data_IF_673858400308
#
_entry.id   IF_673858400308
#
_cell.length_a   1.000
_cell.length_b   1.000
_cell.length_c   1.000
_cell.angle_alpha   90.00
_cell.angle_beta   90.00
_cell.angle_gamma   90.00
#
_symmetry.space_group_name_H-M   'P 1'
#
loop_
_entity.id
_entity.type
_entity.pdbx_description
1 polymer ?
#
# COMPACT_ATOMS: atom_id res chain seq x y z
N UNK A 1 -4.80 61.69 20.10
CA UNK A 1 -4.78 60.32 20.93
C UNK A 1 -5.70 58.89 19.69
N UNK A 2 -4.59 58.25 18.84
CA UNK A 2 -5.24 56.82 18.42
C UNK A 2 -5.18 56.30 19.71
N UNK A 3 -5.83 54.67 19.46
CA UNK A 3 -6.36 53.85 18.36
C UNK A 3 -7.37 53.12 18.41
N UNK A 4 -7.66 53.22 17.06
CA UNK A 4 -7.64 51.84 16.24
C UNK A 4 -8.89 50.85 16.99
N UNK A 5 -10.05 50.77 15.76
CA UNK A 5 -10.97 49.15 16.21
C UNK A 5 -10.67 48.70 14.85
N UNK A 6 -9.76 47.72 14.71
CA UNK A 6 -9.05 46.52 14.34
C UNK A 6 -10.54 45.93 13.45
N UNK A 7 -9.73 46.11 11.78
CA UNK A 7 -10.58 45.23 11.36
C UNK A 7 -10.57 43.67 11.95
N UNK A 8 -11.98 43.46 12.12
CA UNK A 8 -12.78 41.98 12.21
C UNK A 8 -12.06 40.99 11.25
N UNK A 9 -11.17 40.94 10.81
CA UNK A 9 -10.66 39.42 9.77
C UNK A 9 -11.33 38.49 10.13
N UNK A 10 -13.03 38.34 9.50
CA UNK A 10 -13.24 37.15 9.29
C UNK A 10 -12.47 36.77 8.17
N UNK A 11 -12.17 35.60 8.92
CA UNK A 11 -10.85 34.51 8.55
C UNK A 11 -11.53 34.33 6.87
N UNK A 12 -11.22 34.83 6.09
CA UNK A 12 -11.40 34.52 4.89
C UNK A 12 -12.14 32.72 4.40
N UNK A 13 -13.04 32.72 4.70
CA UNK A 13 -13.63 30.99 4.10
C UNK A 13 -13.44 30.78 3.05
N UNK A 14 -12.59 31.28 1.87
CA UNK A 14 -12.49 31.14 0.91
C UNK A 14 -11.33 30.09 0.36
N UNK A 15 -10.91 29.82 1.57
CA UNK A 15 -9.57 28.41 0.70
C UNK A 15 -10.89 27.38 0.48
N UNK A 16 -10.67 27.87 -0.69
CA UNK A 16 -11.05 26.26 -1.74
C UNK A 16 -11.18 24.85 -0.83
N UNK A 17 -12.43 24.39 -0.48
CA UNK A 17 -12.69 22.75 -0.19
C UNK A 17 -11.95 22.18 -1.29
N UNK A 18 -10.67 21.27 -0.92
CA UNK A 18 -10.24 20.42 -1.32
C UNK A 18 -11.03 19.46 -2.26
N UNK A 19 -12.08 19.36 -3.39
CA UNK A 19 -12.25 18.77 -4.12
C UNK A 19 -11.68 17.28 -4.54
N UNK A 20 -12.36 16.29 -4.45
CA UNK A 20 -12.28 14.27 -4.88
C UNK A 20 -10.95 14.45 -5.75
N UNK A 21 -11.67 15.00 -7.24
CA UNK A 21 -10.23 15.00 -8.44
C UNK A 21 -8.96 15.30 -8.34
N UNK A 22 -9.03 17.40 -7.51
CA UNK A 22 -7.98 17.72 -7.32
C UNK A 22 -7.28 16.74 -6.15
N UNK A 23 -7.54 16.38 -4.99
CA UNK A 23 -7.02 15.27 -4.33
C UNK A 23 -6.11 14.27 -4.73
N UNK A 24 -7.16 13.79 -6.14
CA UNK A 24 -6.87 12.28 -6.47
C UNK A 24 -5.40 12.32 -7.48
N UNK A 25 -5.84 13.92 -8.00
CA UNK A 25 -4.71 14.10 -9.04
C UNK A 25 -3.28 14.89 -8.01
N UNK A 26 -3.72 15.47 -7.15
CA UNK A 26 -2.18 15.70 -6.14
C UNK A 26 -1.66 14.49 -5.66
N UNK A 27 -2.02 13.75 -5.31
CA UNK A 27 -1.88 12.16 -4.46
C UNK A 27 -1.63 11.21 -6.11
N UNK A 28 -1.52 11.17 -7.19
CA UNK A 28 -0.75 10.54 -8.44
C UNK A 28 0.59 11.33 -8.40
N UNK A 29 0.63 12.86 -8.60
CA UNK A 29 1.56 13.56 -8.52
C UNK A 29 2.48 13.13 -7.25
N UNK A 30 2.32 12.99 -6.05
CA UNK A 30 3.06 12.80 -4.84
C UNK A 30 3.52 11.43 -5.10
N UNK A 31 2.42 10.87 -5.68
CA UNK A 31 3.44 9.04 -5.87
C UNK A 31 4.40 8.85 -7.78
N UNK A 32 4.19 9.95 -8.52
CA UNK A 32 5.15 10.03 -9.15
C UNK A 32 6.57 10.43 -8.72
N UNK A 33 6.30 11.54 -7.94
CA UNK A 33 7.90 12.16 -6.84
C UNK A 33 8.01 11.01 -6.41
N UNK A 34 7.29 10.35 -5.56
CA UNK A 34 7.84 8.84 -4.63
C UNK A 34 8.65 8.30 -5.83
N UNK A 35 8.42 7.64 -6.59
CA UNK A 35 8.55 7.03 -7.39
C UNK A 35 9.77 6.85 -7.99
N UNK A 36 9.99 8.57 -8.55
CA UNK A 36 11.46 9.00 -9.17
C UNK A 36 11.91 9.67 -7.87
N UNK A 37 12.51 8.57 -6.37
CA UNK A 37 13.23 8.82 -5.47
C UNK A 37 12.84 10.05 -4.82
N UNK A 38 11.91 11.11 -5.07
CA UNK A 38 12.20 12.00 -4.26
C UNK A 38 10.91 12.20 -3.19
N UNK A 39 11.02 11.44 -2.41
CA UNK A 39 10.66 10.94 -1.06
C UNK A 39 9.90 12.45 -0.01
N UNK A 40 10.94 13.32 -0.27
CA UNK A 40 10.40 14.29 1.03
C UNK A 40 9.71 15.23 -0.11
N UNK A 41 10.14 15.65 -1.60
CA UNK A 41 8.88 16.49 -2.22
C UNK A 41 7.73 16.00 -2.18
N UNK A 42 7.61 14.13 -2.22
CA UNK A 42 6.30 13.90 -2.51
C UNK A 42 5.42 14.24 -0.29
N UNK A 43 6.36 13.96 0.33
CA UNK A 43 5.58 14.42 1.40
C UNK A 43 5.30 15.79 1.86
N UNK A 44 6.08 16.41 1.42
CA UNK A 44 5.90 18.14 1.40
C UNK A 44 4.56 18.29 0.44
N UNK A 45 4.21 17.69 -0.38
CA UNK A 45 2.99 17.96 -1.67
C UNK A 45 1.65 17.45 -0.84
N UNK A 46 1.76 16.42 -0.19
CA UNK A 46 0.96 16.27 0.50
C UNK A 46 0.64 16.21 2.17
N UNK A 47 1.88 16.85 2.65
CA UNK A 47 1.39 17.49 3.91
C UNK A 47 0.60 18.66 4.56
N UNK A 48 0.50 20.00 3.43
CA UNK A 48 -0.93 21.07 3.92
C UNK A 48 -1.86 20.20 3.62
N UNK A 49 -2.62 19.52 2.85
CA UNK A 49 -4.20 18.91 3.09
C UNK A 49 -4.37 17.87 4.05
N UNK A 50 -3.43 17.03 4.60
CA UNK A 50 -3.37 15.74 5.30
C UNK A 50 -4.67 15.75 6.35
N UNK A 51 -5.12 17.25 6.78
CA UNK A 51 -6.43 17.12 7.53
C UNK A 51 -7.38 17.52 6.90
N UNK A 52 -7.45 17.72 6.23
CA UNK A 52 -8.62 18.20 4.73
C UNK A 52 -9.03 17.59 3.84
N UNK A 53 -8.14 16.07 3.55
CA UNK A 53 -8.59 15.93 2.43
C UNK A 53 -7.90 14.09 2.47
N UNK A 54 -9.03 13.13 2.48
CA UNK A 54 -8.75 12.02 2.62
C UNK A 54 -7.16 11.41 2.33
N UNK A 55 -7.26 11.23 0.40
CA UNK A 55 -6.33 10.84 0.03
C UNK A 55 -5.11 11.49 0.40
N UNK A 56 -4.72 12.85 0.65
CA UNK A 56 -3.62 13.41 0.91
C UNK A 56 -3.31 12.54 2.69
N UNK A 57 -4.06 12.61 3.47
CA UNK A 57 -3.68 12.48 4.29
C UNK A 57 -3.34 10.54 4.58
N UNK A 58 -4.15 9.66 3.53
CA UNK A 58 -3.77 8.46 3.14
C UNK A 58 -2.22 8.62 2.81
N UNK A 59 -2.25 8.76 1.56
CA UNK A 59 -1.03 8.50 0.64
C UNK A 59 0.57 9.69 1.87
N UNK A 60 -0.27 10.66 2.64
CA UNK A 60 1.31 10.71 3.50
C UNK A 60 1.40 9.79 4.64
N UNK A 61 0.39 8.69 5.11
CA UNK A 61 0.79 8.10 6.15
C UNK A 61 1.32 6.66 5.66
N UNK A 62 0.69 6.76 4.45
CA UNK A 62 0.94 5.49 3.56
C UNK A 62 2.68 5.64 3.36
N UNK A 63 3.31 7.06 2.93
CA UNK A 63 4.66 6.97 2.42
C UNK A 63 5.57 6.74 4.12
N UNK A 64 5.33 7.04 5.25
CA UNK A 64 5.27 7.31 6.32
C UNK A 64 5.60 5.73 7.13
N UNK A 65 4.54 4.53 6.44
CA UNK A 65 4.56 3.26 7.17
C UNK A 65 5.30 2.43 6.36
N UNK A 66 5.79 2.67 5.19
CA UNK A 66 6.80 2.47 4.23
C UNK A 66 8.09 2.94 4.73
N UNK A 67 8.48 3.85 4.84
CA UNK A 67 9.60 4.33 5.92
C UNK A 67 9.87 3.75 7.07
N UNK A 68 8.74 3.65 8.09
CA UNK A 68 8.84 2.65 9.39
C UNK A 68 9.17 1.22 9.03
N UNK A 69 8.10 0.62 8.16
CA UNK A 69 8.33 -0.74 7.90
C UNK A 69 9.67 -0.91 7.45
N UNK A 70 10.48 -0.10 6.66
CA UNK A 70 12.06 -0.32 6.07
C UNK A 70 12.91 -0.24 7.18
N UNK A 71 13.18 1.00 8.54
CA UNK A 71 13.79 1.70 9.16
C UNK A 71 13.72 0.68 10.75
N UNK A 72 12.90 -0.11 10.64
CA UNK A 72 12.24 -0.29 12.38
C UNK A 72 12.29 0.68 13.24
N UNK A 73 12.89 1.92 13.18
CA UNK A 73 13.14 2.85 14.12
C UNK A 73 11.91 3.14 15.12
N UNK A 74 12.13 3.27 16.12
CA UNK A 74 10.93 3.58 17.27
C UNK A 74 10.27 5.07 16.93
N UNK A 75 10.71 5.79 16.26
CA UNK A 75 10.51 7.27 16.04
C UNK A 75 9.76 7.33 14.62
N UNK A 76 10.37 6.60 13.81
CA UNK A 76 9.98 6.65 12.86
C UNK A 76 8.19 5.62 12.50
N UNK A 77 7.88 4.72 13.49
CA UNK A 77 7.09 3.79 13.96
C UNK A 77 6.12 4.49 14.39
N UNK A 78 6.33 5.41 15.27
CA UNK A 78 5.79 6.69 16.30
C UNK A 78 5.09 7.71 15.46
N UNK A 79 6.03 7.99 14.45
CA UNK A 79 5.17 9.09 13.70
C UNK A 79 4.07 8.62 12.69
N UNK A 80 4.82 7.17 12.23
CA UNK A 80 3.40 6.52 11.44
C UNK A 80 2.67 6.30 11.84
N UNK A 81 2.56 5.91 13.05
CA UNK A 81 1.29 5.30 13.73
C UNK A 81 0.24 6.60 14.45
N UNK A 82 1.33 7.93 14.50
CA UNK A 82 0.61 9.34 14.74
C UNK A 82 -0.06 9.77 13.27
N UNK A 83 0.20 9.85 12.48
CA UNK A 83 0.06 9.91 10.73
C UNK A 83 -1.30 9.31 10.52
N UNK A 84 -1.03 7.57 10.89
CA UNK A 84 -2.25 6.96 10.76
C UNK A 84 -3.15 7.32 11.54
N UNK A 85 -3.15 7.35 12.78
CA UNK A 85 -4.45 8.34 13.26
C UNK A 85 -5.47 9.56 13.30
N UNK A 86 -4.44 10.18 12.56
CA UNK A 86 -4.81 11.48 11.74
C UNK A 86 -5.34 11.19 10.60
N UNK A 87 -5.02 10.33 9.83
CA UNK A 87 -5.27 9.63 8.36
C UNK A 87 -6.87 8.75 9.04
N UNK A 88 -7.09 7.89 9.93
CA UNK A 88 -8.39 7.75 10.39
C UNK A 88 -9.53 8.38 10.72
N UNK A 89 -9.18 9.68 11.42
CA UNK A 89 -9.82 10.65 11.83
C UNK A 89 -10.57 11.43 10.63
N UNK A 90 -9.30 11.99 9.73
CA UNK A 90 -9.75 12.80 8.58
C UNK A 90 -10.87 12.03 7.36
N UNK A 91 -10.39 10.72 7.34
CA UNK A 91 -11.35 9.96 6.45
C UNK A 91 -13.11 9.73 7.42
N UNK A 92 -12.70 9.62 8.22
CA UNK A 92 -14.07 9.62 9.54
C UNK A 92 -15.07 10.53 8.97
N UNK A 93 -14.48 11.96 9.01
CA UNK A 93 -15.27 12.98 8.82
C UNK A 93 -16.07 13.44 7.12
N UNK A 94 -15.73 12.39 6.01
CA UNK A 94 -16.50 12.55 4.97
C UNK A 94 -16.92 10.79 4.82
N UNK A 95 -17.09 9.63 5.79
CA UNK A 95 -17.46 8.64 5.64
C UNK A 95 -19.08 9.18 6.21
N UNK A 96 -19.48 8.08 5.50
CA UNK A 96 -21.37 8.34 6.16
C UNK A 96 -21.44 8.21 7.39
N UNK A 97 -21.89 8.80 7.92
CA UNK A 97 -22.49 9.01 9.29
C UNK A 97 -23.91 8.24 9.71
N UNK A 98 -23.90 7.10 10.02
CA UNK A 98 -25.01 6.30 10.30
C UNK A 98 -25.22 7.42 11.77
N UNK A 99 -26.55 7.59 11.94
CA UNK A 99 -27.18 7.81 13.06
C UNK A 99 -27.57 6.74 13.71
N UNK A 100 -27.64 6.82 14.80
CA UNK A 100 -28.16 5.86 16.03
C UNK A 100 -29.50 5.18 15.45
N UNK A 101 -30.19 5.73 14.95
CA UNK A 101 -31.35 5.95 14.70
C UNK A 101 -31.51 4.41 12.89
N UNK A 102 -30.75 5.22 12.18
CA UNK A 102 -30.13 4.45 11.21
C UNK A 102 -29.50 3.22 11.46
N UNK A 103 -28.79 3.17 12.12
CA UNK A 103 -27.88 1.53 12.18
C UNK A 103 -28.94 0.34 13.26
N UNK A 104 -30.32 1.14 13.86
CA UNK A 104 -31.01 0.19 13.85
C UNK A 104 -31.97 -0.13 12.70
N UNK A 105 -32.24 0.54 12.12
CA UNK A 105 -33.15 0.45 10.67
C UNK A 105 -32.68 -0.08 9.72
N UNK A 106 -31.41 0.20 9.37
CA UNK A 106 -30.18 -1.07 8.68
C UNK A 106 -30.27 -2.35 9.37
N UNK A 107 -30.32 -3.34 10.55
CA UNK A 107 -30.39 -4.41 10.96
C UNK A 107 -31.58 -4.52 10.81
N UNK A 108 -32.82 -4.28 10.49
CA UNK A 108 -34.04 -4.69 10.14
C UNK A 108 -34.39 -4.80 8.65
N UNK A 109 -33.90 -3.52 8.07
CA UNK A 109 -34.58 -3.72 6.81
C UNK A 109 -32.98 -3.54 5.95
N UNK A 110 -32.82 -4.09 4.86
CA UNK A 110 -31.68 -4.26 4.39
C UNK A 110 -32.49 -3.08 3.47
N UNK A 111 -31.65 -1.86 3.13
CA UNK A 111 -31.95 -0.66 2.03
C UNK A 111 -31.16 -1.32 1.08
N UNK A 112 -31.01 -0.67 -0.20
CA UNK A 112 -30.11 -0.95 -1.23
C UNK A 112 -28.83 0.46 -1.24
N UNK A 113 -28.00 0.05 -2.22
CA UNK A 113 -26.75 1.28 -1.80
C UNK A 113 -26.90 2.43 -2.49
N UNK A 114 -28.05 2.96 -2.59
CA UNK A 114 -28.84 4.13 -3.62
C UNK A 114 -28.01 5.64 -2.60
N UNK A 115 -27.74 5.61 -1.86
CA UNK A 115 -27.70 6.57 -0.77
C UNK A 115 -26.23 7.04 -0.34
N UNK A 116 -25.13 6.43 -1.41
CA UNK A 116 -23.75 7.17 -1.04
C UNK A 116 -23.09 7.88 -2.27
N UNK A 117 -22.78 8.76 -1.45
CA UNK A 117 -22.22 9.75 -2.82
C UNK A 117 -20.96 8.96 -2.96
N UNK A 118 -20.07 9.69 -4.17
CA UNK A 118 -18.77 8.67 -4.41
C UNK A 118 -17.71 9.38 -3.39
N UNK A 119 -17.80 10.80 -2.69
CA UNK A 119 -16.99 11.15 -1.74
C UNK A 119 -16.91 10.12 -0.39
N UNK A 120 -18.46 9.48 -0.20
CA UNK A 120 -18.45 8.57 1.23
C UNK A 120 -17.52 6.87 0.33
N UNK A 121 -18.31 6.80 -0.77
CA UNK A 121 -17.50 5.75 -1.01
C UNK A 121 -15.94 5.55 -1.14
N UNK A 122 -15.49 6.51 -1.79
CA UNK A 122 -13.79 6.84 -1.13
C UNK A 122 -13.18 6.69 0.44
N UNK A 123 -13.89 7.52 0.51
CA UNK A 123 -13.72 7.30 2.20
C UNK A 123 -13.79 6.31 3.07
N UNK A 124 -14.39 5.39 2.87
CA UNK A 124 -14.47 4.22 3.28
C UNK A 124 -13.49 3.19 2.49
N UNK A 125 -13.17 3.21 1.50
CA UNK A 125 -12.18 2.61 0.72
C UNK A 125 -10.57 3.33 1.48
N UNK A 126 -10.51 4.64 1.83
CA UNK A 126 -9.57 5.29 2.41
C UNK A 126 -8.88 4.53 3.98
N UNK A 127 -10.08 4.68 4.57
CA UNK A 127 -10.33 4.51 5.84
C UNK A 127 -9.96 3.02 6.09
N UNK A 128 -10.41 1.79 5.09
CA UNK A 128 -10.16 0.66 5.09
C UNK A 128 -8.43 0.44 4.91
N UNK A 129 -7.74 1.41 3.80
CA UNK A 129 -6.67 1.34 3.47
C UNK A 129 -5.47 1.42 4.59
N UNK A 130 -5.86 2.90 5.51
CA UNK A 130 -5.72 3.17 6.86
C UNK A 130 -5.36 2.33 7.62
N UNK A 131 -6.43 1.63 7.95
CA UNK A 131 -6.72 0.85 8.96
C UNK A 131 -6.07 -0.81 9.07
N UNK A 132 -5.64 -1.31 7.48
CA UNK A 132 -5.01 -2.24 7.17
C UNK A 132 -3.73 -1.70 7.15
N UNK A 133 -3.35 -0.42 7.00
CA UNK A 133 -1.88 -0.29 7.62
C UNK A 133 -1.24 0.36 8.86
N UNK A 134 -2.45 0.39 9.64
CA UNK A 134 -2.55 0.90 11.51
C UNK A 134 -2.27 -0.70 12.13
N UNK A 135 -2.93 -2.29 11.77
CA UNK A 135 -2.85 -3.13 11.79
C UNK A 135 -1.79 -4.18 11.62
N UNK A 136 -1.11 -3.51 10.34
CA UNK A 136 0.54 -4.44 10.11
C UNK A 136 1.13 -3.63 10.98
N UNK A 137 0.95 -2.42 11.09
CA UNK A 137 2.41 -1.51 12.10
C UNK A 137 2.05 -1.98 13.15
N UNK A 138 1.22 -2.12 13.73
CA UNK A 138 1.21 -3.18 15.27
C UNK A 138 1.67 -4.37 15.27
N UNK A 139 1.96 -5.58 14.42
CA UNK A 139 2.98 -6.42 14.22
C UNK A 139 4.47 -6.24 14.37
N UNK A 140 4.71 -4.73 14.15
CA UNK A 140 6.10 -4.36 14.78
C UNK A 140 6.55 -4.53 16.13
N UNK A 141 5.16 -4.38 17.27
CA UNK A 141 5.63 -5.04 18.44
C UNK A 141 5.61 -6.14 18.78
N UNK A 142 6.40 -6.75 19.31
CA UNK A 142 6.19 -8.59 19.47
C UNK A 142 5.48 -9.02 20.60
N UNK A 143 4.56 -8.00 21.30
CA UNK A 143 3.90 -8.24 22.29
C UNK A 143 1.93 -8.86 21.98
N UNK A 144 1.93 -9.99 22.24
CA UNK A 144 0.38 -10.73 22.11
C UNK A 144 -0.71 -9.88 22.10
N UNK A 145 -0.94 -8.94 22.73
CA UNK A 145 -1.54 -8.10 22.58
C UNK A 145 -1.83 -6.95 21.73
N UNK A 146 -0.86 -6.65 21.39
CA UNK A 146 -0.76 -6.19 19.63
C UNK A 146 -0.97 -6.67 18.76
N UNK A 147 -0.70 -8.30 18.62
CA UNK A 147 -1.14 -9.30 17.87
C UNK A 147 -2.68 -9.43 17.55
N UNK A 148 -3.28 -9.47 18.86
CA UNK A 148 -4.96 -9.57 19.02
C UNK A 148 -5.26 -8.05 18.31
N UNK A 149 -4.62 -7.05 18.15
CA UNK A 149 -5.08 -5.93 18.55
C UNK A 149 -5.08 -5.38 16.57
N UNK A 150 -3.79 -5.61 15.82
CA UNK A 150 -3.56 -6.12 14.65
C UNK A 150 -4.53 -6.51 13.66
N UNK A 151 -4.95 -7.97 14.39
CA UNK A 151 -5.74 -9.08 13.67
C UNK A 151 -7.40 -8.13 13.84
N UNK A 152 -7.47 -7.92 14.91
CA UNK A 152 -9.21 -7.23 14.63
C UNK A 152 -9.05 -6.02 13.80
N UNK A 153 -8.14 -4.93 13.56
CA UNK A 153 -8.21 -3.99 12.68
C UNK A 153 -8.33 -4.29 11.12
N UNK A 154 -7.43 -5.48 11.23
CA UNK A 154 -6.75 -6.23 10.07
C UNK A 154 -8.74 -6.73 9.13
N UNK A 155 -9.29 -7.44 10.34
CA UNK A 155 -10.51 -7.89 9.79
C UNK A 155 -11.49 -6.78 9.07
N UNK A 156 -11.44 -5.77 10.38
CA UNK A 156 -12.27 -4.57 10.37
C UNK A 156 -12.36 -3.78 8.75
N UNK A 157 -10.89 -3.75 8.38
CA UNK A 157 -10.34 -3.53 7.15
C UNK A 157 -10.80 -4.35 5.96
N UNK A 158 -10.74 -5.48 6.36
CA UNK A 158 -11.29 -6.90 5.05
C UNK A 158 -13.25 -6.42 5.05
N UNK A 159 -13.72 -6.28 6.60
CA UNK A 159 -14.84 -6.25 6.00
C UNK A 159 -15.51 -4.93 5.42
N UNK A 160 -14.66 -3.85 5.33
CA UNK A 160 -15.39 -2.57 4.90
C UNK A 160 -15.14 -2.73 2.89
N UNK A 161 -13.66 -3.38 3.06
CA UNK A 161 -13.03 -3.90 1.38
C UNK A 161 -14.33 -4.34 0.99
N UNK A 162 -14.91 -5.75 1.29
CA UNK A 162 -16.20 -6.43 1.21
C UNK A 162 -17.58 -5.68 0.87
N UNK A 163 -17.51 -4.53 2.02
CA UNK A 163 -18.69 -3.56 1.13
C UNK A 163 -18.45 -2.83 0.25
N UNK A 164 -17.56 -2.47 -0.44
CA UNK A 164 -17.01 -1.75 -1.08
C UNK A 164 -16.91 -2.26 -2.57
N UNK A 165 -16.29 -3.59 -2.37
CA UNK A 165 -16.47 -4.79 -3.34
C UNK A 165 -18.40 -4.85 -4.36
N UNK A 166 -19.39 -4.95 -2.90
CA UNK A 166 -20.47 -5.27 -3.35
C UNK A 166 -20.72 -4.01 -4.19
N UNK A 167 -20.16 -2.45 -3.73
CA UNK A 167 -21.11 -1.05 -4.36
C UNK A 167 -20.19 -0.92 -5.94
N UNK A 168 -18.51 -1.62 -6.19
CA UNK A 168 -18.31 -1.24 -7.25
C UNK A 168 -18.86 -2.25 -8.28
N UNK A 169 -19.54 -3.75 -7.21
CA UNK A 169 -20.09 -4.44 -8.68
C UNK A 169 -21.30 -3.95 -9.13
N UNK A 170 -22.31 -2.95 -8.04
CA UNK A 170 -23.20 -2.40 -8.15
C UNK A 170 -23.30 -1.49 -8.99
N UNK A 171 -22.24 -0.35 -9.05
CA UNK A 171 -22.02 0.46 -9.63
C UNK A 171 -21.91 0.14 -11.22
N UNK A 172 -21.20 -1.07 -11.96
CA UNK A 172 -21.14 -1.97 -12.96
C UNK A 172 -22.41 -1.74 -13.94
N UNK A 173 -23.58 -1.92 -13.06
CA UNK A 173 -24.69 -2.31 -13.96
C UNK A 173 -25.19 -0.94 -14.25
N UNK A 174 -25.08 0.31 -13.54
CA UNK A 174 -25.24 1.39 -13.90
C UNK A 174 -24.35 2.28 -14.58
N UNK A 175 -24.61 1.88 -16.19
CA UNK A 175 -23.87 2.74 -16.86
C UNK A 175 -23.73 4.00 -17.12
N UNK A 176 -23.68 5.10 -16.54
CA UNK A 176 -23.05 6.04 -16.60
C UNK A 176 -22.24 7.30 -15.91
N UNK A 177 -21.10 7.34 -16.09
CA UNK A 177 -20.19 8.73 -15.65
C UNK A 177 -20.08 9.18 -14.25
N UNK A 178 -18.69 8.65 -14.31
CA UNK A 178 -18.13 8.88 -12.74
C UNK A 178 -16.76 9.28 -12.80
N UNK A 179 -16.08 10.46 -12.90
CA UNK A 179 -14.18 10.76 -13.52
C UNK A 179 -13.57 9.60 -12.43
N UNK A 180 -14.18 9.27 -11.33
CA UNK A 180 -13.22 8.95 -10.00
C UNK A 180 -13.55 7.85 -9.71
N UNK A 181 -14.44 6.53 -10.33
CA UNK A 181 -14.89 5.26 -10.34
C UNK A 181 -13.84 4.14 -10.76
N UNK A 182 -13.22 4.99 -11.58
CA UNK A 182 -11.78 4.14 -12.03
C UNK A 182 -10.79 3.99 -10.36
N UNK A 183 -10.77 4.78 -9.98
CA UNK A 183 -9.44 4.88 -9.05
C UNK A 183 -10.16 4.01 -7.89
N UNK A 184 -11.54 4.53 -7.36
CA UNK A 184 -12.07 3.71 -6.36
C UNK A 184 -12.15 1.78 -6.89
N UNK A 185 -12.76 1.41 -8.04
CA UNK A 185 -12.76 0.26 -8.41
C UNK A 185 -11.16 -0.22 -8.43
N UNK A 186 -10.16 0.31 -8.71
CA UNK A 186 -8.94 0.04 -9.04
C UNK A 186 -8.80 -0.36 -7.08
N UNK A 187 -9.20 0.31 -6.58
CA UNK A 187 -8.40 0.47 -5.42
C UNK A 187 -9.23 -0.62 -3.88
N UNK A 188 -10.48 -1.14 -4.72
CA UNK A 188 -11.27 -2.09 -3.92
C UNK A 188 -10.74 -3.45 -4.49
N UNK A 189 -10.30 -4.13 -5.98
CA UNK A 189 -9.36 -4.90 -6.82
C UNK A 189 -7.93 -5.30 -6.20
N UNK A 190 -7.27 -3.79 -5.68
CA UNK A 190 -6.10 -3.84 -4.74
C UNK A 190 -6.23 -4.28 -3.36
N UNK A 191 -7.35 -3.78 -3.21
CA UNK A 191 -7.24 -4.44 -1.17
C UNK A 191 -7.95 -6.17 -1.77
N UNK A 192 -8.81 -6.27 -1.59
CA UNK A 192 -9.62 -7.54 -2.01
C UNK A 192 -8.60 -8.57 -2.31
N UNK A 193 -7.88 -8.20 -3.65
CA UNK A 193 -7.17 -9.18 -4.50
C UNK A 193 -5.90 -9.49 -3.72
N UNK A 194 -5.34 -8.24 -2.96
CA UNK A 194 -4.64 -8.73 -2.25
C UNK A 194 -4.69 -9.22 -0.72
N UNK A 195 -5.91 -9.16 -0.28
CA UNK A 195 -6.63 -10.01 1.04
C UNK A 195 -6.98 -11.39 0.54
N UNK A 196 -7.61 -11.71 -0.74
CA UNK A 196 -7.60 -13.21 -0.97
C UNK A 196 -6.01 -13.72 -1.11
N UNK A 197 -5.70 -13.42 -1.69
CA UNK A 197 -4.46 -13.59 -1.88
C UNK A 197 -3.48 -14.06 -0.89
N UNK A 198 -2.91 -13.45 0.21
CA UNK A 198 -2.63 -13.25 0.94
C UNK A 198 -3.08 -14.59 2.65
N UNK A 199 -4.44 -14.45 2.22
CA UNK A 199 -5.41 -15.43 2.97
C UNK A 199 -5.01 -16.76 2.46
N UNK A 200 -5.07 -16.46 1.63
CA UNK A 200 -5.07 -18.12 0.52
C UNK A 200 -3.42 -18.40 0.58
N UNK A 201 -2.41 -18.02 1.49
CA UNK A 201 -1.42 -18.35 1.49
C UNK A 201 -0.81 -19.09 2.82
N UNK A 202 -2.11 -18.37 4.18
CA UNK A 202 -1.55 -19.14 5.27
C UNK A 202 -2.05 -20.33 5.48
N UNK A 203 -0.94 -20.98 6.60
CA UNK A 203 -1.05 -22.30 6.97
C UNK A 203 -3.10 -22.54 7.51
N UNK A 204 -3.52 -23.93 7.40
CA UNK A 204 -4.54 -24.36 7.86
C UNK A 204 -4.70 -24.18 9.27
N UNK A 205 -3.75 -24.64 10.11
CA UNK A 205 -3.96 -23.52 11.68
C UNK A 205 -3.99 -22.56 11.93
N UNK A 206 -3.12 -21.97 10.92
CA UNK A 206 -3.80 -20.19 11.18
C UNK A 206 -4.83 -20.01 10.52
N UNK A 207 -5.61 -20.23 9.57
CA UNK A 207 -6.78 -20.38 8.99
C UNK A 207 -7.89 -20.84 10.13
N UNK A 208 -7.74 -21.95 11.03
CA UNK A 208 -8.57 -22.04 12.23
C UNK A 208 -9.15 -20.67 12.95
N UNK A 209 -7.83 -20.30 13.09
CA UNK A 209 -7.53 -19.28 14.29
C UNK A 209 -8.48 -18.04 13.54
N UNK A 210 -8.77 -18.03 11.96
CA UNK A 210 -9.44 -16.78 11.74
C UNK A 210 -11.02 -17.03 11.30
N UNK A 211 -11.41 -18.18 11.44
CA UNK A 211 -12.37 -19.03 11.10
C UNK A 211 -13.52 -18.37 12.04
N UNK A 212 -13.53 -17.48 12.81
CA UNK A 212 -14.81 -16.53 13.76
C UNK A 212 -14.33 -15.33 12.51
N UNK A 213 -13.64 -14.96 12.29
CA UNK A 213 -13.27 -13.85 11.32
C UNK A 213 -14.13 -13.76 10.25
N UNK A 214 -14.54 -15.19 9.42
CA UNK A 214 -15.23 -15.44 8.07
C UNK A 214 -14.26 -16.23 7.29
N UNK A 215 -13.05 -16.54 7.59
CA UNK A 215 -12.65 -16.97 6.81
C UNK A 215 -12.39 -18.68 6.65
N UNK A 216 -12.80 -18.95 5.58
CA UNK A 216 -12.97 -20.50 5.30
C UNK A 216 -12.21 -21.33 4.67
N UNK A 217 -11.15 -22.44 5.08
CA UNK A 217 -10.33 -22.54 4.50
C UNK A 217 -10.40 -23.97 3.24
N UNK A 218 -11.79 -24.24 3.18
CA UNK A 218 -11.83 -25.39 2.39
C UNK A 218 -11.47 -24.94 0.70
N UNK A 219 -11.62 -23.37 0.30
CA UNK A 219 -11.49 -22.66 -0.82
C UNK A 219 -10.12 -22.11 -1.46
N UNK A 220 -9.09 -22.63 -0.66
CA UNK A 220 -7.60 -22.30 -0.91
C UNK A 220 -7.25 -21.68 -2.49
N UNK A 221 -7.62 -22.45 -3.11
CA UNK A 221 -6.62 -22.05 -4.52
C UNK A 221 -7.72 -21.73 -4.88
N UNK A 222 -8.70 -21.61 -4.93
CA UNK A 222 -9.72 -20.64 -5.55
C UNK A 222 -9.96 -19.10 -5.10
N UNK A 223 -9.62 -19.36 -4.19
CA UNK A 223 -9.72 -17.47 -3.45
C UNK A 223 -8.19 -16.83 -3.76
N UNK A 224 -7.28 -17.91 -4.03
CA UNK A 224 -6.32 -17.87 -4.98
C UNK A 224 -5.98 -17.12 -6.27
N UNK A 225 -6.86 -17.84 -6.94
CA UNK A 225 -7.24 -17.38 -8.69
C UNK A 225 -8.06 -16.16 -9.01
N UNK A 226 -9.17 -15.83 -7.74
CA UNK A 226 -9.81 -15.06 -7.53
C UNK A 226 -8.90 -13.57 -7.14
N UNK A 227 -8.19 -13.93 -5.97
CA UNK A 227 -7.31 -12.61 -5.46
C UNK A 227 -6.07 -12.47 -6.80
N UNK A 228 -6.06 -13.22 -7.33
CA UNK A 228 -4.39 -13.35 -8.63
C UNK A 228 -5.50 -12.07 -9.26
N UNK A 229 -6.45 -12.48 -10.03
CA UNK A 229 -7.92 -11.94 -11.01
C UNK A 229 -7.76 -10.47 -10.49
N UNK A 230 -8.10 -9.88 -9.77
CA UNK A 230 -8.18 -8.94 -9.02
C UNK A 230 -7.30 -7.73 -9.09
N UNK A 231 -6.45 -8.74 -8.58
CA UNK A 231 -5.08 -7.08 -8.67
C UNK A 231 -4.71 -7.54 -10.04
N UNK A 232 -4.69 -8.48 -10.93
CA UNK A 232 -4.38 -8.09 -12.25
C UNK A 232 -5.42 -6.88 -12.65
N UNK A 233 -7.09 -6.93 -12.76
CA UNK A 233 -7.71 -6.03 -12.86
C UNK A 233 -7.11 -4.50 -12.39
N UNK A 234 -6.65 -4.45 -11.40
CA UNK A 234 -6.08 -3.77 -10.49
C UNK A 234 -4.93 -2.75 -11.14
N UNK A 235 -4.11 -3.83 -11.59
CA UNK A 235 -2.70 -3.35 -12.24
C UNK A 235 -3.04 -2.68 -13.98
N UNK A 236 -4.22 -3.36 -14.23
CA UNK A 236 -4.00 -3.13 -15.58
C UNK A 236 -5.49 -1.61 -15.59
N UNK A 237 -5.72 -1.41 -14.56
CA UNK A 237 -6.20 0.51 -14.75
C UNK A 237 -5.64 1.31 -14.63
N UNK A 238 -5.74 2.71 -14.96
CA UNK A 238 -4.81 3.55 -14.91
C UNK A 238 -5.36 4.43 -14.02
N UNK A 239 -5.08 4.26 -12.85
CA UNK A 239 -5.53 4.68 -11.37
C UNK A 239 -4.17 4.84 -10.73
N UNK A 240 -4.66 5.20 -9.06
CA UNK A 240 -3.90 5.83 -8.60
C UNK A 240 -3.20 4.67 -7.91
N UNK A 241 -3.91 3.32 -7.74
CA UNK A 241 -3.56 2.04 -6.73
C UNK A 241 -2.76 0.99 -7.99
N UNK A 242 -3.36 1.38 -8.69
CA UNK A 242 -2.24 0.27 -10.11
C UNK A 242 -1.30 0.11 -9.91
N UNK A 243 -0.30 0.71 -9.56
CA UNK A 243 1.29 -0.07 -9.73
C UNK A 243 1.19 -0.29 -7.90
N UNK A 244 0.44 -0.52 -6.70
CA UNK A 244 0.11 -0.96 -5.60
C UNK A 244 -0.05 -2.28 -6.14
N UNK A 245 -0.99 -2.67 -6.88
CA UNK A 245 -1.78 -3.74 -7.08
C UNK A 245 -0.62 -4.72 -8.11
N UNK A 246 0.16 -3.68 -8.81
CA UNK A 246 1.35 -4.32 -9.69
C UNK A 246 2.27 -4.93 -8.28
N UNK A 247 2.81 -4.18 -7.75
CA UNK A 247 4.09 -4.28 -6.19
C UNK A 247 3.55 -5.41 -5.79
N UNK A 248 1.97 -5.80 -5.52
CA UNK A 248 1.52 -6.52 -4.78
C UNK A 248 1.85 -8.29 -5.75
N UNK A 249 1.42 -8.04 -7.17
CA UNK A 249 2.11 -9.52 -8.24
C UNK A 249 3.47 -9.44 -7.94
N UNK A 250 4.06 -8.67 -8.07
CA UNK A 250 5.61 -8.70 -8.12
C UNK A 250 6.00 -9.33 -7.15
N UNK A 251 5.50 -8.96 -5.63
CA UNK A 251 6.02 -9.18 -4.24
C UNK A 251 5.98 -11.11 -3.97
N UNK A 252 4.55 -11.32 -4.36
CA UNK A 252 4.04 -12.77 -5.09
C UNK A 252 4.85 -13.62 -5.41
N UNK A 253 4.79 -13.09 -6.82
CA UNK A 253 5.67 -14.16 -7.72
C UNK A 253 7.35 -14.23 -7.75
N UNK A 254 7.80 -12.93 -6.69
CA UNK A 254 9.33 -13.11 -6.94
C UNK A 254 9.95 -13.21 -5.56
N UNK A 255 9.13 -13.52 -4.36
CA UNK A 255 9.44 -14.05 -3.03
C UNK A 255 8.72 -14.50 -2.41
N UNK A 256 7.59 -14.76 -2.46
CA UNK A 256 6.56 -15.01 -1.82
C UNK A 256 6.64 -16.54 -2.16
N UNK A 257 6.34 -16.74 -3.38
CA UNK A 257 5.90 -18.10 -4.15
C UNK A 257 7.20 -18.68 -3.89
N UNK A 258 8.36 -17.57 -4.31
CA UNK A 258 9.59 -18.80 -4.20
C UNK A 258 10.11 -19.17 -2.67
N UNK A 259 9.73 -18.26 -1.41
CA UNK A 259 10.13 -18.81 -0.14
C UNK A 259 9.48 -19.74 0.27
N UNK A 260 8.29 -19.64 0.00
CA UNK A 260 6.91 -20.97 0.39
C UNK A 260 7.28 -22.19 -0.37
N UNK A 261 7.82 -21.93 -1.49
CA UNK A 261 8.15 -23.28 -2.51
C UNK A 261 6.80 -23.57 -3.14
N UNK A 262 5.72 -22.75 -2.91
CA UNK A 262 4.12 -23.00 -3.51
C UNK A 262 4.34 -22.84 -4.94
N UNK A 263 4.86 -22.67 -5.91
CA UNK A 263 5.07 -22.71 -7.33
C UNK A 263 5.90 -22.48 -8.09
N UNK A 264 5.67 -22.15 -9.85
CA UNK A 264 6.98 -21.79 -10.20
C UNK A 264 6.75 -20.24 -10.52
N UNK A 265 7.72 -18.66 -10.16
CA UNK A 265 7.67 -18.03 -10.66
C UNK A 265 7.13 -17.89 -11.70
N UNK A 266 5.86 -16.75 -11.90
CA UNK A 266 5.63 -16.35 -12.89
C UNK A 266 6.60 -14.78 -13.75
N UNK A 267 8.13 -15.16 -14.50
CA UNK A 267 8.56 -14.37 -14.34
C UNK A 267 8.36 -13.49 -16.03
N UNK A 268 7.59 -14.21 -16.46
CA UNK A 268 6.79 -13.50 -17.65
C UNK A 268 5.54 -12.45 -17.49
N UNK A 269 5.07 -13.11 -16.65
CA UNK A 269 3.93 -12.05 -15.88
C UNK A 269 4.76 -10.75 -15.28
N UNK A 270 5.89 -11.05 -14.55
CA UNK A 270 6.43 -9.93 -13.54
C UNK A 270 6.87 -8.76 -14.91
N UNK A 271 7.46 -9.71 -16.04
CA UNK A 271 8.02 -8.61 -16.99
C UNK A 271 7.03 -8.03 -17.35
N UNK A 272 5.91 -7.92 -17.75
CA UNK A 272 4.94 -7.32 -18.73
C UNK A 272 4.27 -6.48 -17.40
N UNK A 273 4.45 -6.77 -15.84
CA UNK A 273 3.89 -6.18 -14.70
C UNK A 273 4.86 -4.76 -14.97
N UNK A 274 6.45 -4.61 -14.99
CA UNK A 274 7.03 -3.86 -14.33
C UNK A 274 7.23 -2.96 -16.14
N UNK A 275 6.87 -2.99 -17.39
CA UNK A 275 7.30 -2.76 -18.19
C UNK A 275 6.95 -1.43 -18.40
N UNK A 276 5.55 -0.32 -18.49
CA UNK A 276 5.19 0.15 -18.11
C UNK A 276 6.11 1.10 -17.01
N UNK A 277 6.27 0.67 -16.07
CA UNK A 277 7.28 1.46 -15.22
C UNK A 277 8.32 1.64 -15.04
N UNK A 278 9.40 1.00 -16.19
CA UNK A 278 10.63 0.90 -16.55
C UNK A 278 10.63 2.27 -17.60
N UNK A 279 9.74 2.40 -18.30
CA UNK A 279 9.62 3.69 -18.93
C UNK A 279 8.93 4.92 -18.49
N UNK A 280 8.82 4.71 -17.47
CA UNK A 280 7.86 5.71 -16.90
C UNK A 280 8.84 6.50 -15.77
N UNK A 281 9.43 5.42 -15.11
CA UNK A 281 10.08 5.88 -13.95
C UNK A 281 11.43 4.93 -14.52
N UNK A 282 12.36 5.46 -15.47
CA UNK A 282 13.96 4.04 -15.73
C UNK A 282 14.65 4.53 -14.91
N UNK A 283 14.49 5.35 -13.32
CA UNK A 283 15.76 5.78 -12.28
C UNK A 283 14.94 5.38 -11.09
N UNK A 284 13.93 5.14 -11.31
CA UNK A 284 12.94 4.72 -9.80
C UNK A 284 13.94 3.74 -8.85
N UNK A 285 14.27 3.78 -7.97
CA UNK A 285 14.84 2.79 -7.06
C UNK A 285 13.98 1.75 -7.00
N UNK A 286 12.72 1.82 -6.45
CA UNK A 286 11.44 0.33 -6.21
C UNK A 286 11.76 -0.50 -8.10
N UNK A 287 11.37 0.11 -8.98
CA UNK A 287 11.91 -0.55 -10.29
C UNK A 287 12.97 -1.16 -10.84
N UNK A 288 14.21 0.07 -10.28
CA UNK A 288 15.34 -0.84 -10.71
C UNK A 288 15.80 -2.31 -9.81
N UNK A 289 15.31 -2.49 -8.49
CA UNK A 289 14.75 -3.26 -7.96
C UNK A 289 14.56 -4.78 -8.36
N UNK A 290 13.12 -4.30 -8.72
CA UNK A 290 12.61 -5.30 -9.21
C UNK A 290 12.63 -5.65 -10.14
N UNK A 291 13.21 -4.81 -11.49
CA UNK A 291 14.05 -4.94 -12.86
C UNK A 291 15.50 -6.04 -12.36
N UNK A 292 16.07 -5.63 -11.75
CA UNK A 292 17.25 -6.44 -11.03
C UNK A 292 16.76 -7.70 -10.69
N UNK A 293 15.69 -8.12 -9.32
CA UNK A 293 14.93 -9.17 -9.10
C UNK A 293 15.04 -9.95 -9.49
N UNK A 294 13.91 -9.44 -10.86
CA UNK A 294 13.46 -10.23 -12.07
C UNK A 294 14.77 -11.38 -12.38
N UNK A 295 15.69 -10.49 -13.22
CA UNK A 295 17.15 -10.69 -13.62
C UNK A 295 17.22 -12.37 -12.88
N UNK A 296 17.74 -11.53 -11.44
CA UNK A 296 18.43 -12.90 -10.50
C UNK A 296 17.38 -14.39 -10.89
N UNK A 297 15.92 -13.82 -10.90
CA UNK A 297 15.64 -15.25 -11.15
C UNK A 297 15.43 -16.50 -12.38
N UNK A 298 16.07 -15.19 -13.22
CA UNK A 298 16.11 -15.93 -14.61
C UNK A 298 17.49 -16.13 -15.01
N UNK A 299 18.56 -16.01 -14.11
CA UNK A 299 20.28 -16.38 -13.97
C UNK A 299 20.85 -15.00 -14.44
N UNK A 300 20.67 -14.33 -14.91
CA UNK A 300 21.13 -13.24 -15.78
C UNK A 300 21.84 -12.36 -14.46
N UNK A 301 22.50 -12.76 -13.92
CA UNK A 301 23.63 -12.36 -12.88
C UNK A 301 23.90 -11.24 -13.03
N UNK A 302 24.54 -10.92 -14.24
CA UNK A 302 25.63 -9.77 -14.92
C UNK A 302 24.49 -8.70 -14.61
N UNK A 303 23.74 -8.77 -14.76
CA UNK A 303 22.47 -7.71 -15.49
C UNK A 303 21.72 -7.26 -14.21
N UNK A 304 21.53 -8.22 -13.59
CA UNK A 304 21.23 -8.11 -12.06
C UNK A 304 21.72 -7.24 -11.08
N UNK A 305 23.37 -7.62 -10.93
CA UNK A 305 24.15 -6.71 -9.97
C UNK A 305 24.16 -5.11 -11.02
N UNK A 306 24.22 -5.16 -12.10
CA UNK A 306 24.22 -3.95 -12.98
C UNK A 306 22.78 -2.68 -12.24
N UNK A 307 21.96 -3.88 -12.17
CA UNK A 307 20.62 -3.21 -11.74
C UNK A 307 20.85 -2.74 -10.55
N UNK A 308 21.18 -3.47 -9.58
CA UNK A 308 21.07 -3.48 -7.71
C UNK A 308 22.27 -2.09 -7.86
N UNK A 309 23.53 -2.03 -8.46
CA UNK A 309 24.50 -0.60 -8.38
C UNK A 309 23.45 0.54 -8.66
N UNK A 310 22.59 0.34 -10.11
CA UNK A 310 22.19 1.27 -10.18
C UNK A 310 21.15 2.19 -9.47
N UNK A 311 20.38 0.98 -9.21
CA UNK A 311 19.41 1.52 -7.67
C UNK A 311 20.15 2.22 -6.52
N UNK A 312 20.88 1.71 -6.21
CA UNK A 312 21.89 2.31 -5.14
C UNK A 312 22.28 3.30 -5.33
N UNK A 313 22.81 3.90 -6.64
CA UNK A 313 22.99 5.30 -6.77
C UNK A 313 22.49 6.06 -7.23
N UNK A 314 20.89 5.53 -7.52
CA UNK A 314 19.87 6.43 -7.96
C UNK A 314 19.22 7.36 -7.09
N UNK A 315 19.41 6.83 -5.42
CA UNK A 315 19.03 7.65 -4.32
C UNK A 315 19.97 7.55 -2.77
N UNK A 316 19.91 8.73 -1.90
CA UNK A 316 20.56 8.24 -0.59
C UNK A 316 19.73 8.77 0.75
N UNK A 317 18.75 9.05 0.22
CA UNK A 317 17.59 9.36 1.21
C UNK A 317 17.14 8.17 1.85
N UNK A 318 17.05 7.17 1.52
CA UNK A 318 16.40 5.89 2.19
C UNK A 318 17.55 4.57 2.32
N UNK A 319 18.84 4.83 2.68
CA UNK A 319 19.55 3.53 2.98
C UNK A 319 19.16 2.19 2.83
N UNK A 320 17.71 1.97 3.77
CA UNK A 320 17.53 0.87 3.79
C UNK A 320 16.86 -0.05 2.50
N UNK A 321 16.91 0.85 1.33
CA UNK A 321 17.01 0.60 -0.46
C UNK A 321 18.24 -0.39 -0.74
N UNK A 322 18.98 -0.03 -0.08
CA UNK A 322 20.51 0.16 -0.21
C UNK A 322 20.33 -1.20 0.02
N UNK A 323 20.10 -1.48 1.91
CA UNK A 323 20.48 -2.64 2.23
C UNK A 323 20.06 -4.03 1.78
N UNK A 324 18.16 -3.44 1.20
CA UNK A 324 17.84 -4.57 0.54
C UNK A 324 18.74 -5.08 -1.29
N UNK A 325 19.00 -4.13 -1.60
CA UNK A 325 20.22 -4.37 -2.68
C UNK A 325 21.42 -4.99 -2.28
N UNK A 326 21.95 -4.84 -1.18
CA UNK A 326 23.12 -5.44 -0.88
C UNK A 326 23.07 -6.81 -0.91
N UNK A 327 21.63 -7.15 0.44
CA UNK A 327 21.47 -8.69 0.08
C UNK A 327 21.41 -9.17 -1.16
N UNK A 328 20.34 -8.71 -2.02
CA UNK A 328 20.78 -9.52 -3.21
C UNK A 328 21.96 -9.45 -4.16
N UNK A 329 22.72 -8.68 -4.11
CA UNK A 329 23.95 -8.64 -4.42
C UNK A 329 24.62 -9.66 -3.06
N UNK A 330 24.88 -9.89 -2.31
CA UNK A 330 25.49 -11.13 -1.63
C UNK A 330 25.30 -12.05 -2.40
N UNK A 331 24.07 -12.46 -2.29
CA UNK A 331 23.47 -13.72 -3.25
C UNK A 331 23.93 -13.97 -4.50
N UNK A 332 23.98 -12.76 -4.92
CA UNK A 332 24.39 -12.79 -6.77
C UNK A 332 25.46 -13.62 -6.55
N UNK A 333 26.52 -13.01 -5.93
CA UNK A 333 27.74 -13.14 -6.26
C UNK A 333 28.17 -14.56 -5.68
N UNK A 334 27.74 -14.64 -4.34
CA UNK A 334 27.69 -16.02 -3.73
C UNK A 334 27.31 -17.37 -4.83
N UNK A 335 25.86 -17.17 -5.57
CA UNK A 335 25.87 -17.97 -6.54
C UNK A 335 27.09 -18.19 -7.73
N UNK A 336 27.69 -17.06 -8.02
CA UNK A 336 28.75 -17.19 -9.13
C UNK A 336 29.93 -17.44 -8.59
N UNK A 337 30.26 -18.10 -7.09
CA UNK A 337 31.10 -18.30 -6.35
C UNK A 337 32.12 -17.33 -6.25
N UNK A 338 31.59 -15.60 -5.98
CA UNK A 338 32.39 -14.51 -5.97
C UNK A 338 32.45 -14.29 -4.30
N UNK A 339 32.81 -15.19 -3.96
CA UNK A 339 33.02 -14.99 -2.34
C UNK A 339 33.36 -13.71 -1.58
N UNK A 340 34.47 -13.12 -2.30
CA UNK A 340 34.83 -12.06 -1.33
C UNK A 340 34.14 -11.10 -2.05
N UNK A 341 33.37 -10.56 -3.24
CA UNK A 341 32.55 -9.24 -3.59
C UNK A 341 31.13 -9.91 -2.67
N UNK A 342 31.00 -10.88 -2.49
CA UNK A 342 29.84 -11.16 -1.70
C UNK A 342 29.50 -11.15 0.11
N UNK A 343 31.12 -11.52 0.34
CA UNK A 343 31.50 -11.24 1.90
C UNK A 343 31.72 -9.24 1.74
N UNK A 344 31.94 -8.85 0.87
CA UNK A 344 31.41 -7.25 1.15
C UNK A 344 30.60 -6.87 1.54
N UNK A 345 29.42 -7.24 0.52
CA UNK A 345 28.11 -6.98 1.17
C UNK A 345 27.97 -7.68 1.96
N UNK A 346 28.07 -8.54 3.08
CA UNK A 346 27.64 -9.12 4.19
C UNK A 346 28.40 -8.50 5.22
N UNK A 347 29.57 -7.86 5.41
CA UNK A 347 30.33 -6.58 5.86
C UNK A 347 29.41 -6.13 6.18
N UNK A 348 28.99 -5.10 5.06
CA UNK A 348 28.52 -4.14 4.93
C UNK A 348 26.37 -3.67 5.47
N UNK A 349 25.91 -5.18 5.40
CA UNK A 349 24.91 -5.60 6.05
C UNK A 349 25.28 -6.20 7.55
N UNK A 350 25.97 -6.61 7.89
CA UNK A 350 26.42 -6.49 9.61
C UNK A 350 26.66 -5.47 10.15
N UNK A 351 27.50 -4.51 9.63
CA UNK A 351 27.50 -3.23 10.15
C UNK A 351 26.72 -2.29 10.07
N UNK A 352 25.62 -2.35 8.92
CA UNK A 352 24.92 -0.88 8.82
C UNK A 352 23.37 -1.64 9.35
N UNK A 353 22.81 -2.73 8.57
CA UNK A 353 21.45 -3.13 8.54
C UNK A 353 20.91 -3.35 10.15
N UNK A 354 19.70 -3.25 10.29
CA UNK A 354 18.52 -3.94 11.55
C UNK A 354 18.07 -4.70 11.53
N UNK A 355 17.87 -5.80 9.93
CA UNK A 355 17.20 -6.18 9.77
C UNK A 355 17.67 -8.00 9.64
N UNK A 356 19.02 -7.99 9.35
CA UNK A 356 19.66 -9.10 9.54
C UNK A 356 20.79 -8.74 10.87
N UNK A 357 20.99 -8.95 12.03
CA UNK A 357 21.73 -8.58 12.91
C UNK A 357 22.49 -10.33 12.91
N UNK A 358 23.29 -10.77 11.92
CA UNK A 358 23.77 -12.39 11.95
C UNK A 358 24.61 -12.44 13.16
#
# INVERSE_FOLDING_TARGET
MDPEDPFLLVPDKTKSQMDLETALQDSAKALDLFLNNRFSDALDLLRPWRSQSMYHAVGYSSMLVMQAGMTFEPNDVEKATTALKESLQTCQMFRKKTTMVEAITEIFYKQPADDLTEEEMHAELCYAEALLQKGALTFLDESMISFIKGGIKIRNSFLIYKECDVWSTMAKNQSDQMSTQAHFRSGVNMGIGSFNLYLSLLPSKVLRLLEWMGFSGDRRLVVQEVGLSQLREGAASNSLRSILSTLCLLMYHLYISVILGTGEANLVESDVLLEPYIEKFPNGALILFYQARIAVLKGNFEFAQKKFLECIAAQQEWRQIHHLCYWELMWSYSFQQDWLEAYQYADLLCKESKWSQV
#
